data_IF_123988335700
#
_entry.id   IF_123988335700
#
_cell.length_a   1.000
_cell.length_b   1.000
_cell.length_c   1.000
_cell.angle_alpha   90.00
_cell.angle_beta   90.00
_cell.angle_gamma   90.00
#
_symmetry.space_group_name_H-M   'P 1'
#
loop_
_entity.id
_entity.type
_entity.pdbx_description
1 polymer ?
#
# COMPACT_ATOMS: atom_id res chain seq x y z
N UNK A 1 2.05 47.91 -10.34
CA UNK A 1 1.53 47.77 -9.45
C UNK A 1 1.33 46.09 -9.40
N UNK A 2 2.40 45.73 -8.01
CA UNK A 2 2.92 44.27 -7.54
C UNK A 2 1.58 43.63 -7.14
N UNK A 3 1.35 42.89 -7.93
CA UNK A 3 -0.27 42.23 -7.07
C UNK A 3 0.63 41.60 -5.34
N UNK A 4 -0.17 42.16 -4.60
CA UNK A 4 0.22 40.96 -3.29
C UNK A 4 -0.23 39.68 -3.44
N UNK A 5 0.88 38.26 -3.78
CA UNK A 5 0.61 37.10 -3.74
C UNK A 5 -0.68 36.85 -2.80
N UNK A 6 -1.57 36.64 -3.20
CA UNK A 6 -2.78 36.08 -2.74
C UNK A 6 -2.53 34.76 -1.54
N UNK A 7 -2.46 34.92 -0.65
CA UNK A 7 -2.08 34.21 0.49
C UNK A 7 -2.93 33.10 0.87
N UNK A 8 -2.32 31.79 0.33
CA UNK A 8 -2.78 30.67 0.49
C UNK A 8 -3.36 30.11 1.19
N UNK A 9 -4.68 29.88 1.48
CA UNK A 9 -5.16 28.90 2.98
C UNK A 9 -4.02 27.66 3.61
N UNK A 10 -4.19 26.60 2.52
CA UNK A 10 -3.16 26.02 3.14
C UNK A 10 -2.29 25.21 2.02
N UNK A 11 -1.01 25.04 2.22
CA UNK A 11 0.09 24.58 1.71
C UNK A 11 0.16 22.83 2.33
N UNK A 12 -0.14 21.82 1.27
CA UNK A 12 0.02 20.70 1.57
C UNK A 12 1.67 19.91 0.57
N UNK A 13 2.33 19.54 1.50
CA UNK A 13 3.56 19.13 1.12
C UNK A 13 3.67 17.91 0.69
N UNK A 14 3.82 17.37 -0.08
CA UNK A 14 3.56 16.38 -0.75
C UNK A 14 2.36 15.64 -1.55
N UNK A 15 2.43 15.66 -2.58
CA UNK A 15 1.56 14.63 -3.09
C UNK A 15 1.38 13.06 -3.23
N UNK A 16 1.37 12.80 -2.58
CA UNK A 16 0.97 10.98 -2.23
C UNK A 16 0.16 11.17 -1.63
N UNK A 17 -0.95 9.49 -1.46
CA UNK A 17 -2.43 9.63 -1.75
C UNK A 17 -3.15 10.43 -0.45
N UNK A 18 -2.25 10.66 0.93
CA UNK A 18 -2.67 11.05 1.54
C UNK A 18 -2.68 12.80 1.75
N UNK A 19 -1.50 13.45 0.76
CA UNK A 19 -1.64 14.51 0.88
C UNK A 19 -2.71 14.98 -0.72
N UNK A 20 -3.00 14.36 -1.67
CA UNK A 20 -3.80 14.52 -2.06
C UNK A 20 -5.29 14.42 -1.97
N UNK A 21 -5.26 13.47 -1.08
CA UNK A 21 -6.87 13.30 -0.37
C UNK A 21 -6.85 14.65 0.51
N UNK A 22 -6.27 14.85 1.48
CA UNK A 22 -6.09 16.51 2.16
C UNK A 22 -6.18 17.20 1.15
N UNK A 23 -5.50 17.94 0.32
CA UNK A 23 -6.28 18.82 -0.88
C UNK A 23 -7.50 18.63 -1.38
N UNK A 24 -7.46 17.50 -1.68
CA UNK A 24 -8.88 17.77 -2.39
C UNK A 24 -10.33 17.83 -1.59
N UNK A 25 -10.38 17.40 0.03
CA UNK A 25 -10.94 17.93 0.56
C UNK A 25 -11.31 19.22 1.00
N UNK A 26 -10.00 19.76 1.31
CA UNK A 26 -9.75 21.07 1.89
C UNK A 26 -10.13 22.46 0.44
N UNK A 27 -9.92 21.80 -0.78
CA UNK A 27 -10.43 22.52 -2.03
C UNK A 27 -12.19 22.04 -1.96
N UNK A 28 -12.52 20.91 -1.86
CA UNK A 28 -14.31 20.91 -1.70
C UNK A 28 -14.61 21.61 -0.65
N UNK A 29 -13.99 22.04 0.17
CA UNK A 29 -14.53 23.19 1.40
C UNK A 29 -14.41 24.42 1.10
N UNK A 30 -14.05 24.96 -0.18
CA UNK A 30 -13.60 26.64 -0.52
C UNK A 30 -12.42 26.83 0.01
N UNK A 31 -11.76 25.99 0.32
CA UNK A 31 -10.52 26.74 0.58
C UNK A 31 -9.27 27.34 -0.41
N UNK A 32 -8.58 28.11 -0.51
CA UNK A 32 -7.57 28.04 -1.62
C UNK A 32 -6.25 27.18 -1.52
N UNK A 33 -5.59 25.67 -1.94
CA UNK A 33 -5.10 24.97 -1.44
C UNK A 33 -3.60 24.79 -2.64
N UNK A 34 -2.81 24.89 -2.36
CA UNK A 34 -1.50 24.18 -3.32
C UNK A 34 -0.59 23.29 -2.50
N UNK A 35 -0.73 22.43 -3.67
CA UNK A 35 0.54 21.04 -3.31
C UNK A 35 1.90 21.10 -3.90
N UNK A 36 2.86 21.23 -2.75
CA UNK A 36 4.44 21.05 -3.14
C UNK A 36 4.95 19.52 -3.48
N UNK A 37 5.22 19.29 -4.23
CA UNK A 37 5.32 18.08 -4.58
C UNK A 37 7.10 18.02 -5.43
N UNK A 38 8.16 17.55 -4.37
CA UNK A 38 9.84 17.15 -4.85
C UNK A 38 10.27 16.87 -5.90
N UNK A 39 9.25 15.65 -6.28
CA UNK A 39 9.63 15.14 -7.79
C UNK A 39 8.84 15.72 -8.95
N UNK A 40 9.11 14.57 -10.09
CA UNK A 40 8.75 15.50 -10.94
C UNK A 40 7.05 15.01 -12.00
N UNK A 41 6.53 14.00 -11.05
CA UNK A 41 5.27 13.50 -11.02
C UNK A 41 4.83 13.30 -9.68
N UNK A 42 3.04 12.71 -9.29
CA UNK A 42 2.26 13.06 -8.15
C UNK A 42 2.27 11.44 -8.10
N UNK A 43 2.16 10.64 -6.40
CA UNK A 43 1.70 9.61 -6.63
C UNK A 43 2.63 9.21 -4.85
N UNK A 44 4.05 9.61 -4.86
CA UNK A 44 4.68 9.18 -4.00
C UNK A 44 5.46 8.03 -4.47
N UNK A 45 4.92 7.05 -3.22
CA UNK A 45 5.09 5.20 -3.38
C UNK A 45 4.03 4.61 -4.63
N UNK A 46 3.50 5.25 -4.65
CA UNK A 46 2.25 4.61 -5.84
C UNK A 46 2.61 5.07 -7.17
N UNK A 47 3.50 4.69 -7.79
CA UNK A 47 3.90 5.31 -8.69
C UNK A 47 4.30 4.28 -9.74
N UNK A 48 4.28 4.40 -11.51
CA UNK A 48 4.37 3.14 -12.61
C UNK A 48 5.35 4.48 -13.57
N UNK A 49 6.32 3.20 -13.87
CA UNK A 49 7.34 3.89 -14.52
C UNK A 49 7.34 3.30 -16.01
N UNK A 50 7.72 3.82 -17.37
CA UNK A 50 7.76 3.35 -18.54
C UNK A 50 9.48 2.80 -18.42
N UNK A 51 9.27 1.28 -18.74
CA UNK A 51 10.91 0.61 -18.92
C UNK A 51 10.88 -0.11 -20.13
N UNK A 52 11.73 0.57 -21.13
CA UNK A 52 11.49 -0.80 -23.06
C UNK A 52 10.22 -0.85 -22.69
N UNK A 53 8.81 0.00 -23.19
CA UNK A 53 7.45 -0.67 -23.44
C UNK A 53 7.27 -1.24 -21.60
N UNK A 54 7.21 -1.90 -21.47
CA UNK A 54 6.83 -1.80 -19.68
C UNK A 54 6.26 -1.23 -18.63
N UNK A 55 5.41 -1.27 -18.42
CA UNK A 55 4.57 -1.07 -17.01
C UNK A 55 5.16 -1.16 -15.91
N UNK A 56 6.08 -0.49 -15.09
CA UNK A 56 6.84 -0.78 -13.94
C UNK A 56 6.41 -0.79 -12.64
N UNK A 57 5.65 -0.63 -11.62
CA UNK A 57 5.38 -0.23 -10.62
C UNK A 57 6.20 0.00 -9.44
N UNK A 58 6.48 1.30 -8.69
CA UNK A 58 7.94 1.45 -7.82
C UNK A 58 7.17 0.32 -6.50
N UNK A 59 7.53 -0.94 -6.86
CA UNK A 59 7.18 -2.04 -5.66
C UNK A 59 5.96 -2.52 -6.35
N UNK A 60 5.75 -3.61 -6.42
CA UNK A 60 4.45 -4.34 -6.12
C UNK A 60 3.44 -3.84 -5.30
N UNK A 61 2.23 -3.70 -6.14
CA UNK A 61 0.78 -2.94 -5.46
C UNK A 61 0.09 -4.33 -5.89
N UNK A 62 -1.14 -4.50 -4.71
CA UNK A 62 -2.14 -5.08 -5.12
C UNK A 62 -3.41 -4.09 -4.42
N UNK A 63 -4.10 -3.25 -5.73
CA UNK A 63 -5.20 -2.66 -5.24
C UNK A 63 -6.68 -3.25 -4.93
N UNK A 64 -7.35 -3.06 -3.59
CA UNK A 64 -8.54 -3.33 -2.88
C UNK A 64 -9.40 -2.64 -3.11
N UNK A 65 -10.62 -3.18 -3.91
CA UNK A 65 -11.73 -2.63 -4.32
C UNK A 65 -12.68 -2.32 -3.08
N UNK A 66 -12.61 -3.06 -1.61
CA UNK A 66 -13.64 -2.88 -0.46
C UNK A 66 -13.30 -1.31 0.42
N UNK A 67 -11.84 -0.76 0.28
CA UNK A 67 -11.61 0.22 0.83
C UNK A 67 -12.53 1.17 0.62
N UNK A 68 -12.88 1.68 1.49
CA UNK A 68 -14.17 3.12 2.28
C UNK A 68 -13.65 4.01 0.93
N UNK A 69 -12.51 4.52 1.30
CA UNK A 69 -12.55 6.03 1.14
C UNK A 69 -12.07 5.87 -0.66
N UNK A 70 -11.12 4.61 -0.99
CA UNK A 70 -10.83 4.12 -2.64
C UNK A 70 -12.32 4.71 -3.11
N UNK A 71 -13.56 4.06 -2.80
CA UNK A 71 -14.60 4.06 -3.19
C UNK A 71 -15.31 5.29 -3.31
N UNK A 72 -15.10 6.10 -1.80
CA UNK A 72 -15.57 7.34 -2.29
C UNK A 72 -14.23 8.53 -3.04
N UNK A 73 -14.13 8.21 -3.21
CA UNK A 73 -12.83 9.68 -3.90
C UNK A 73 -12.46 8.75 -5.42
N UNK A 74 -12.10 7.83 -5.76
CA UNK A 74 -12.06 6.93 -6.99
C UNK A 74 -13.42 6.40 -7.60
N UNK A 75 -13.65 7.13 -8.72
CA UNK A 75 -14.26 6.28 -9.83
C UNK A 75 -13.62 5.21 -10.46
N UNK A 76 -14.04 3.66 -9.80
CA UNK A 76 -13.08 2.46 -9.86
C UNK A 76 -13.31 2.12 -11.99
N UNK A 77 -14.25 2.05 -12.35
CA UNK A 77 -14.34 1.93 -13.71
C UNK A 77 -13.40 2.56 -14.43
N UNK A 78 -13.22 3.88 -14.49
CA UNK A 78 -11.82 4.71 -14.77
C UNK A 78 -10.45 4.27 -14.50
N UNK A 79 -10.20 3.28 -13.71
CA UNK A 79 -8.98 2.93 -13.30
C UNK A 79 -9.01 1.26 -14.07
N UNK A 80 -10.42 0.71 -15.08
CA UNK A 80 -10.22 -0.27 -15.82
C UNK A 80 -9.26 -1.01 -15.07
N UNK A 81 -9.61 -1.75 -13.63
CA UNK A 81 -9.21 -2.66 -13.17
C UNK A 81 -9.57 -4.38 -13.49
N UNK A 82 -8.27 -4.89 -13.36
CA UNK A 82 -7.97 -5.98 -13.63
C UNK A 82 -8.11 -7.15 -12.05
N UNK A 83 -8.20 -8.02 -11.95
CA UNK A 83 -8.87 -8.80 -11.23
C UNK A 83 -8.01 -10.04 -10.86
N UNK A 84 -7.41 -10.56 -10.05
CA UNK A 84 -6.58 -11.56 -9.63
C UNK A 84 -7.96 -13.18 -9.27
N UNK A 85 -7.23 -13.77 -10.16
CA UNK A 85 -8.20 -15.14 -9.73
C UNK A 85 -8.24 -15.31 -8.03
N UNK A 86 -9.47 -15.62 -7.26
CA UNK A 86 -9.47 -15.29 -6.29
C UNK A 86 -8.93 -16.61 -5.49
N UNK A 87 -8.03 -16.09 -4.42
CA UNK A 87 -7.30 -17.12 -3.62
C UNK A 87 -5.50 -16.91 -3.59
N UNK A 88 -4.84 -17.70 -3.62
CA UNK A 88 -3.38 -17.76 -3.84
C UNK A 88 -2.64 -18.92 -3.97
N UNK A 89 -1.44 -19.11 -4.42
CA UNK A 89 -0.69 -20.24 -4.78
C UNK A 89 0.09 -20.05 -4.21
N UNK A 90 0.28 -21.60 -3.17
CA UNK A 90 1.14 -21.77 -2.51
C UNK A 90 2.39 -22.81 -2.63
N UNK A 91 3.31 -22.29 -2.81
CA UNK A 91 4.53 -23.53 -3.29
C UNK A 91 4.70 -24.24 -2.05
N UNK A 92 5.35 -25.52 -2.37
CA UNK A 92 5.64 -26.21 -0.61
C UNK A 92 6.54 -27.31 -1.92
N UNK A 93 6.49 -28.27 -0.62
CA UNK A 93 8.53 -29.12 -0.90
C UNK A 93 7.29 -30.40 -1.97
N UNK A 94 5.73 -30.81 -2.01
CA UNK A 94 4.74 -31.25 -2.93
C UNK A 94 4.49 -30.55 -3.33
N UNK A 95 4.69 -29.58 -3.96
CA UNK A 95 4.27 -28.64 -5.34
C UNK A 95 3.34 -27.75 -4.92
N UNK A 96 2.91 -27.43 -6.21
CA UNK A 96 1.69 -25.93 -5.78
C UNK A 96 0.52 -26.34 -5.48
N UNK A 97 0.08 -25.82 -4.29
CA UNK A 97 -1.50 -25.74 -3.07
C UNK A 97 -2.54 -24.42 -3.62
N UNK A 98 -3.45 -24.64 -3.77
CA UNK A 98 -4.14 -23.19 -3.86
C UNK A 98 -5.34 -22.85 -2.73
N UNK A 99 -4.99 -22.29 -2.36
CA UNK A 99 -6.01 -21.85 -0.99
C UNK A 99 -6.56 -20.57 -1.76
N UNK A 100 -8.08 -20.88 -1.88
CA UNK A 100 -8.95 -19.91 -2.00
C UNK A 100 -10.20 -19.91 -1.00
N UNK A 101 -11.23 -18.94 -0.72
CA UNK A 101 -11.80 -18.49 -0.22
C UNK A 101 -13.09 -19.40 -0.33
N UNK A 102 -13.55 -20.37 0.44
CA UNK A 102 -14.60 -21.38 0.61
C UNK A 102 -15.75 -20.77 0.16
N UNK A 103 -16.13 -19.51 0.30
CA UNK A 103 -17.69 -19.25 -0.17
C UNK A 103 -17.41 -18.47 -1.46
N UNK A 104 -16.44 -18.51 -2.32
CA UNK A 104 -16.21 -18.37 -3.77
C UNK A 104 -15.70 -19.07 -4.63
N UNK A 105 -15.22 -20.25 -4.00
CA UNK A 105 -14.43 -21.81 -4.31
C UNK A 105 -15.19 -22.48 -3.23
N UNK A 106 -16.10 -23.43 -3.23
CA UNK A 106 -16.59 -24.97 -2.57
C UNK A 106 -15.38 -25.89 -2.72
N UNK A 107 -15.02 -25.98 -4.03
CA UNK A 107 -14.18 -27.12 -4.58
C UNK A 107 -13.25 -27.12 -4.01
N UNK A 108 -12.75 -26.20 -3.71
CA UNK A 108 -10.98 -25.88 -3.17
C UNK A 108 -10.86 -26.20 -1.65
N UNK A 109 -11.96 -26.58 -0.56
CA UNK A 109 -11.95 -27.01 0.64
C UNK A 109 -11.30 -28.81 0.50
N UNK A 110 -11.37 -29.29 -0.52
CA UNK A 110 -11.14 -30.77 -1.00
C UNK A 110 -9.98 -30.71 -1.49
N UNK A 111 -9.38 -29.71 -2.24
CA UNK A 111 -7.93 -29.62 -1.98
C UNK A 111 -6.96 -29.42 -1.02
N UNK A 112 -7.40 -28.23 -0.30
CA UNK A 112 -6.48 -27.89 1.32
C UNK A 112 -6.27 -29.16 1.88
N UNK A 113 -7.58 -30.31 1.78
CA UNK A 113 -7.58 -31.39 2.89
C UNK A 113 -6.42 -32.55 2.00
N UNK A 114 -6.63 -32.69 0.94
CA UNK A 114 -5.97 -34.00 0.38
C UNK A 114 -4.59 -33.07 0.30
N UNK A 115 -4.36 -31.72 -0.02
CA UNK A 115 -2.47 -31.19 0.20
C UNK A 115 -1.92 -31.34 1.22
N UNK A 116 -2.65 -31.77 2.31
CA UNK A 116 -1.75 -31.53 3.38
C UNK A 116 -1.65 -30.18 4.31
N UNK A 117 -2.28 -29.31 3.60
CA UNK A 117 -2.01 -27.73 3.63
C UNK A 117 -2.79 -26.99 5.48
N UNK A 118 -3.92 -27.42 5.00
CA UNK A 118 -4.64 -27.19 6.68
C UNK A 118 -4.98 -28.73 7.14
N UNK A 119 -5.05 -28.96 8.32
CA UNK A 119 -6.44 -30.06 8.99
C UNK A 119 -7.38 -29.50 9.09
N UNK A 120 -8.13 -30.31 9.44
CA UNK A 120 -10.02 -29.80 9.97
C UNK A 120 -10.24 -28.84 10.83
N UNK A 121 -9.04 -28.80 11.86
CA UNK A 121 -8.89 -27.65 13.24
C UNK A 121 -8.52 -26.53 12.37
N UNK A 122 -7.75 -26.20 11.49
CA UNK A 122 -7.35 -25.36 10.67
C UNK A 122 -8.46 -24.80 10.13
N UNK A 123 -9.48 -25.76 9.24
CA UNK A 123 -10.52 -25.04 8.30
C UNK A 123 -11.69 -24.65 9.24
N UNK A 124 -12.18 -25.42 10.45
CA UNK A 124 -12.63 -24.65 11.24
C UNK A 124 -12.36 -23.38 11.93
N UNK A 125 -11.01 -23.15 12.30
CA UNK A 125 -10.66 -21.86 12.68
C UNK A 125 -10.57 -20.90 11.90
N UNK A 126 -9.98 -21.47 10.67
CA UNK A 126 -10.24 -20.23 9.08
C UNK A 126 -11.78 -19.62 8.73
N UNK A 127 -12.61 -20.40 8.97
CA UNK A 127 -13.60 -20.40 8.74
C UNK A 127 -14.67 -19.54 9.83
N UNK A 128 -14.41 -19.87 11.04
CA UNK A 128 -14.64 -19.19 12.53
C UNK A 128 -14.27 -17.41 12.32
N UNK A 129 -12.78 -17.38 12.23
CA UNK A 129 -12.32 -16.25 11.67
C UNK A 129 -12.81 -15.12 10.97
N UNK A 130 -12.72 -15.81 9.22
CA UNK A 130 -13.46 -14.95 8.18
C UNK A 130 -14.97 -14.67 8.35
N UNK A 131 -15.83 -15.74 9.50
CA UNK A 131 -17.32 -14.96 9.18
C UNK A 131 -17.16 -14.37 10.20
N UNK A 132 -16.96 -13.98 11.36
CA UNK A 132 -16.19 -13.16 12.39
C UNK A 132 -15.95 -11.83 12.12
N UNK A 133 -14.95 -11.38 11.13
CA UNK A 133 -14.19 -10.79 10.51
C UNK A 133 -15.08 -10.09 9.61
N UNK A 134 -15.63 -10.48 8.84
CA UNK A 134 -16.30 -10.20 7.68
C UNK A 134 -17.72 -10.24 8.09
N UNK A 135 -18.64 -10.42 9.23
CA UNK A 135 -19.77 -10.23 9.45
C UNK A 135 -19.52 -9.40 10.58
N UNK A 136 -18.72 -9.60 11.41
CA UNK A 136 -18.99 -8.02 12.88
C UNK A 136 -19.03 -7.04 12.48
N UNK A 137 -19.05 -5.81 13.40
CA UNK A 137 -18.94 -4.81 13.20
C UNK A 137 -17.10 -4.22 12.76
N UNK A 138 -17.19 -3.47 12.55
CA UNK A 138 -15.37 -3.03 12.53
C UNK A 138 -14.99 -2.18 13.53
N UNK A 139 -16.11 -1.91 14.49
CA UNK A 139 -15.57 -1.43 16.18
C UNK A 139 -15.33 -2.26 17.17
N UNK A 140 -15.62 -3.70 16.84
CA UNK A 140 -14.79 -4.27 17.74
C UNK A 140 -13.59 -5.01 17.34
N UNK A 141 -13.21 -4.80 16.26
CA UNK A 141 -11.44 -5.25 15.62
C UNK A 141 -10.87 -3.54 16.29
N UNK A 142 -11.69 -2.65 16.19
CA UNK A 142 -11.19 -1.39 16.22
C UNK A 142 -10.81 -1.39 18.19
N UNK A 143 -11.44 -1.95 19.19
CA UNK A 143 -11.69 -1.94 20.13
C UNK A 143 -11.02 -3.14 21.06
N UNK A 144 -10.61 -3.95 20.20
CA UNK A 144 -9.98 -5.80 20.61
C UNK A 144 -8.47 -5.32 21.30
N UNK A 145 -8.02 -5.98 22.22
CA UNK A 145 -6.80 -6.08 22.65
C UNK A 145 -6.10 -6.16 21.67
N UNK A 146 -4.72 -5.18 22.10
CA UNK A 146 -4.10 -5.60 20.37
C UNK A 146 -3.11 -6.48 20.77
N UNK A 147 -2.19 -7.24 20.42
CA UNK A 147 -1.29 -8.48 20.11
C UNK A 147 -0.48 -8.53 18.82
N UNK A 148 0.23 -9.12 19.00
CA UNK A 148 0.96 -9.65 17.34
C UNK A 148 -0.10 -10.42 16.98
N UNK A 149 0.18 -10.32 15.25
CA UNK A 149 -1.11 -11.42 14.23
C UNK A 149 -0.41 -12.76 14.77
N UNK A 150 1.38 -13.14 15.18
CA UNK A 150 0.83 -14.47 15.35
C UNK A 150 0.58 -15.10 16.71
N UNK A 151 0.51 -14.01 17.72
CA UNK A 151 -0.33 -14.64 18.85
C UNK A 151 -2.30 -14.66 18.39
N UNK A 152 -2.47 -13.48 17.81
CA UNK A 152 -3.84 -13.94 17.54
C UNK A 152 -4.27 -14.91 17.07
N UNK A 153 -3.46 -15.55 15.82
CA UNK A 153 -4.06 -16.36 14.81
C UNK A 153 -3.70 -17.75 15.84
N UNK A 154 -2.24 -17.73 16.75
CA UNK A 154 -2.64 -18.95 17.75
C UNK A 154 -3.59 -19.17 18.98
N UNK A 155 -4.10 -17.81 19.27
CA UNK A 155 -5.80 -17.49 19.74
C UNK A 155 -6.64 -18.08 19.26
N UNK A 156 -6.52 -18.09 18.15
CA UNK A 156 -7.88 -18.06 17.30
C UNK A 156 -8.10 -19.67 16.58
N UNK A 157 -6.90 -20.49 17.11
CA UNK A 157 -7.03 -22.31 17.36
C UNK A 157 -6.07 -22.85 16.07
N UNK A 158 -5.67 -21.77 15.31
CA UNK A 158 -4.75 -22.41 14.38
C UNK A 158 -3.51 -23.21 14.73
N UNK A 159 -3.16 -24.34 13.86
CA UNK A 159 -1.95 -25.21 14.33
C UNK A 159 -0.48 -24.23 13.82
N UNK A 160 0.48 -24.74 14.49
CA UNK A 160 1.78 -23.82 14.00
C UNK A 160 2.27 -23.85 12.32
N UNK A 161 2.50 -25.56 12.09
CA UNK A 161 2.49 -25.85 10.69
C UNK A 161 1.12 -24.83 9.81
N UNK A 162 0.16 -24.76 10.26
CA UNK A 162 -0.77 -23.70 9.26
C UNK A 162 -0.54 -22.31 9.36
N UNK A 163 0.19 -21.85 10.40
CA UNK A 163 0.49 -20.43 10.41
C UNK A 163 1.86 -20.30 9.68
N UNK A 164 2.83 -21.52 9.74
CA UNK A 164 4.12 -21.37 9.55
C UNK A 164 4.30 -21.35 7.88
N UNK A 165 3.30 -21.99 7.10
CA UNK A 165 3.10 -22.94 6.03
C UNK A 165 2.21 -21.95 4.97
N UNK A 166 1.04 -21.13 5.77
CA UNK A 166 0.07 -20.29 5.00
C UNK A 166 0.72 -19.21 5.38
N UNK A 167 -0.04 -18.65 6.75
CA UNK A 167 0.18 -17.51 7.05
C UNK A 167 1.21 -15.97 7.25
N UNK A 168 2.31 -16.98 7.35
CA UNK A 168 3.80 -16.50 7.25
C UNK A 168 3.68 -15.90 5.68
N UNK A 169 4.12 -17.12 4.97
CA UNK A 169 4.54 -16.49 3.52
C UNK A 169 3.28 -15.72 3.04
N UNK A 170 2.25 -15.83 3.17
CA UNK A 170 1.19 -15.14 2.74
C UNK A 170 1.04 -13.45 3.35
N UNK A 171 0.82 -13.13 4.65
CA UNK A 171 1.32 -12.10 5.30
C UNK A 171 2.56 -11.22 5.21
N UNK A 172 3.45 -11.99 4.89
CA UNK A 172 4.64 -11.23 5.10
C UNK A 172 4.43 -10.26 3.82
N UNK A 173 4.01 -10.85 2.80
CA UNK A 173 3.82 -9.91 1.01
C UNK A 173 3.12 -8.57 1.76
N UNK A 174 2.18 -8.84 2.55
CA UNK A 174 1.45 -7.89 3.03
C UNK A 174 1.49 -6.43 4.14
N UNK A 175 2.26 -7.57 5.27
CA UNK A 175 3.27 -6.37 6.06
C UNK A 175 4.44 -6.15 5.89
N UNK A 176 5.19 -6.71 5.32
CA UNK A 176 6.28 -6.48 4.14
C UNK A 176 7.09 -7.15 5.86
N UNK A 177 7.35 -8.20 6.46
CA UNK A 177 8.15 -8.83 7.77
C UNK A 177 7.63 -9.84 7.55
N UNK A 178 8.20 -10.66 8.31
CA UNK A 178 8.45 -12.23 7.90
C UNK A 178 8.25 -12.86 9.46
N UNK A 179 7.95 -12.60 10.83
CA UNK A 179 7.97 -12.88 11.60
C UNK A 179 6.29 -12.82 12.72
N UNK A 180 5.19 -12.12 11.56
CA UNK A 180 4.33 -11.80 12.44
C UNK A 180 3.75 -11.13 13.63
N UNK A 181 4.89 -10.30 13.35
CA UNK A 181 4.65 -8.95 14.58
C UNK A 181 3.91 -8.13 14.62
N UNK A 182 3.15 -7.47 13.56
CA UNK A 182 2.69 -6.82 12.99
C UNK A 182 1.20 -6.58 14.36
N UNK A 183 0.83 -5.75 14.40
CA UNK A 183 -1.01 -5.22 14.95
C UNK A 183 -2.02 -6.68 14.32
N UNK A 184 -2.27 -6.91 15.42
CA UNK A 184 -3.66 -8.01 14.96
C UNK A 184 -4.83 -7.33 14.85
N UNK A 185 -4.93 -6.10 15.45
CA UNK A 185 -6.11 -5.14 14.95
C UNK A 185 -5.73 -5.02 13.41
N UNK A 186 -4.38 -4.51 13.06
CA UNK A 186 -4.45 -4.39 11.54
C UNK A 186 -4.62 -5.35 10.44
N UNK A 187 -4.29 -6.63 11.23
CA UNK A 187 -4.28 -8.14 10.32
C UNK A 187 -5.66 -8.35 10.08
N UNK A 188 -6.60 -8.12 11.05
CA UNK A 188 -8.14 -8.25 11.08
C UNK A 188 -8.75 -7.08 9.90
N UNK A 189 -8.35 -6.01 10.08
CA UNK A 189 -8.89 -4.92 9.35
C UNK A 189 -8.37 -6.23 7.39
N UNK A 190 -7.58 -5.81 7.52
CA UNK A 190 -6.55 -6.53 6.14
C UNK A 190 -7.36 -7.63 5.85
N UNK A 191 -7.24 -8.54 6.37
CA UNK A 191 -8.37 -9.78 6.63
C UNK A 191 -9.84 -9.30 5.85
N UNK A 192 -10.52 -8.80 6.82
CA UNK A 192 -12.15 -8.57 6.73
C UNK A 192 -11.70 -7.85 4.99
N UNK A 193 -10.66 -6.94 4.55
CA UNK A 193 -10.79 -5.91 3.62
C UNK A 193 -10.68 -7.00 2.47
N UNK A 194 -9.90 -8.25 2.23
CA UNK A 194 -10.34 -8.69 1.14
C UNK A 194 -10.99 -10.04 1.09
N UNK A 195 -11.83 -10.69 1.88
CA UNK A 195 -12.56 -10.97 2.22
C UNK A 195 -13.92 -10.20 1.32
N UNK A 196 -14.34 -8.99 1.53
CA UNK A 196 -15.35 -8.12 1.20
C UNK A 196 -14.72 -7.24 0.06
N UNK A 197 -13.49 -6.83 -0.92
CA UNK A 197 -13.27 -6.55 -1.72
C UNK A 197 -12.37 -7.80 -3.22
N UNK A 198 -12.37 -7.32 -3.83
CA UNK A 198 -11.21 -7.93 -4.91
C UNK A 198 -10.21 -7.58 -4.92
N UNK A 199 -9.25 -8.38 -5.08
CA UNK A 199 -7.73 -7.69 -5.64
C UNK A 199 -7.62 -7.69 -6.81
N UNK A 200 -7.12 -6.48 -7.44
CA UNK A 200 -6.99 -6.34 -8.75
C UNK A 200 -5.67 -5.46 -9.07
N UNK A 201 -5.29 -5.18 -10.34
CA UNK A 201 -4.76 -4.13 -10.47
C UNK A 201 -4.70 -3.12 -11.23
N UNK A 202 -4.94 -1.89 -11.50
CA UNK A 202 -4.83 -0.90 -12.39
C UNK A 202 -4.37 -1.51 -14.09
N UNK A 203 -5.27 -1.46 -15.07
CA UNK A 203 -4.73 -1.59 -16.30
C UNK A 203 -3.39 -0.63 -16.75
N UNK A 204 -3.45 0.71 -15.97
CA UNK A 204 -2.52 1.71 -16.78
C UNK A 204 -1.55 1.52 -15.18
N UNK A 205 -1.35 1.13 -14.64
CA UNK A 205 -0.49 0.43 -13.16
C UNK A 205 -0.42 1.28 -12.16
N UNK A 206 -0.33 1.26 -10.81
CA UNK A 206 -0.55 1.84 -9.84
C UNK A 206 -0.48 3.25 -9.92
N UNK A 207 0.10 4.25 -10.59
CA UNK A 207 -0.02 5.55 -10.59
C UNK A 207 -1.18 5.78 -11.31
N UNK A 208 -2.32 5.50 -11.68
CA UNK A 208 -3.20 5.81 -11.94
C UNK A 208 -4.25 5.99 -10.92
N UNK A 209 -4.14 5.51 -10.01
CA UNK A 209 -4.78 5.85 -8.87
C UNK A 209 -4.85 7.17 -7.95
N UNK A 210 -3.05 8.28 -8.12
CA UNK A 210 -2.81 9.17 -7.63
C UNK A 210 -3.22 10.24 -9.05
N UNK A 211 -3.26 9.85 -10.05
CA UNK A 211 -3.57 10.69 -11.49
C UNK A 211 -4.78 11.08 -10.96
N UNK A 212 -5.72 10.22 -10.75
CA UNK A 212 -7.20 9.99 -10.38
C UNK A 212 -7.90 11.22 -9.36
N UNK A 213 -6.98 11.15 -8.37
CA UNK A 213 -7.04 11.60 -7.18
C UNK A 213 -6.47 13.55 -7.93
N UNK A 214 -6.12 13.99 -8.26
CA UNK A 214 -5.18 14.91 -8.57
C UNK A 214 -6.16 15.48 -10.04
N UNK A 215 -7.00 14.84 -10.67
CA UNK A 215 -8.32 15.53 -11.68
C UNK A 215 -9.00 16.04 -10.97
N UNK A 216 -9.07 15.70 -9.67
CA UNK A 216 -10.44 16.01 -8.91
C UNK A 216 -9.87 17.66 -8.27
N UNK A 217 -9.01 18.13 -8.53
CA UNK A 217 -8.19 19.05 -7.85
C UNK A 217 -8.66 20.35 -8.75
N UNK A 218 -8.30 22.23 -8.16
CA UNK A 218 -8.20 23.08 -9.16
C UNK A 218 -7.22 22.38 -10.29
N UNK A 219 -7.49 23.06 -11.24
CA UNK A 219 -5.92 23.14 -12.28
C UNK A 219 -5.18 23.73 -11.69
N UNK A 220 -3.89 23.75 -11.99
CA UNK A 220 -2.46 24.56 -11.01
C UNK A 220 -2.09 24.64 -9.79
N UNK A 221 -3.18 23.43 -9.13
CA UNK A 221 -3.07 23.78 -7.86
C UNK A 221 -1.74 22.64 -7.12
N UNK A 222 -1.15 21.89 -7.85
CA UNK A 222 0.22 20.83 -7.87
C UNK A 222 1.30 21.48 -8.46
N UNK A 223 2.53 21.74 -7.88
CA UNK A 223 3.37 22.34 -7.95
C UNK A 223 4.43 21.61 -7.87
N UNK A 224 4.65 20.71 -9.02
CA UNK A 224 5.97 19.39 -9.07
C UNK A 224 7.41 20.00 -9.14
N UNK A 225 8.45 19.22 -8.86
CA UNK A 225 9.83 19.87 -8.97
C UNK A 225 10.07 20.94 -7.75
N UNK A 226 9.04 20.92 -6.61
CA UNK A 226 9.01 22.08 -5.77
C UNK A 226 9.41 21.20 -4.34
N UNK A 227 10.85 20.90 -4.59
CA UNK A 227 10.87 20.15 -2.70
C UNK A 227 10.68 21.57 -1.59
N UNK A 228 10.13 20.83 -0.43
CA UNK A 228 9.88 21.84 0.66
C UNK A 228 11.46 21.67 1.52
N UNK A 229 12.70 22.70 2.56
CA UNK A 229 13.78 22.39 2.68
C UNK A 229 13.21 22.82 4.02
N UNK A 230 12.11 23.76 4.49
CA UNK A 230 11.82 24.10 6.07
C UNK A 230 10.53 24.63 6.13
N UNK A 231 9.84 24.81 7.28
CA UNK A 231 8.79 25.58 7.28
C UNK A 231 9.25 26.60 8.20
N UNK A 232 8.17 27.99 7.55
CA UNK A 232 8.47 29.14 8.64
C UNK A 232 7.50 29.29 9.49
N UNK A 233 7.17 30.60 10.10
CA UNK A 233 6.58 30.90 10.88
C UNK A 233 5.00 31.05 9.76
N UNK A 234 5.45 32.01 8.44
CA UNK A 234 4.32 32.14 7.50
C UNK A 234 4.46 31.41 6.46
N UNK A 235 4.73 30.39 5.96
CA UNK A 235 4.32 28.92 5.59
C UNK A 235 5.70 27.97 5.35
N UNK A 236 6.08 27.83 4.25
CA UNK A 236 7.12 27.02 3.65
C UNK A 236 8.07 27.47 2.84
N UNK A 237 9.57 27.36 3.44
CA UNK A 237 10.42 27.80 2.30
C UNK A 237 11.02 26.28 1.60
N UNK A 238 11.03 26.70 0.31
CA UNK A 238 11.54 25.89 -0.82
C UNK A 238 12.72 25.36 -0.82
N UNK A 239 13.65 24.44 -1.73
CA UNK A 239 14.90 24.37 -1.58
C UNK A 239 15.88 25.93 -2.84
N UNK A 240 15.18 26.33 -3.56
CA UNK A 240 15.62 27.33 -4.17
C UNK A 240 14.96 28.97 -3.89
N UNK A 241 14.81 28.72 -2.40
CA UNK A 241 14.54 30.01 -1.05
C UNK A 241 13.32 30.88 -0.99
N UNK A 242 12.35 30.23 -1.90
CA UNK A 242 11.02 30.86 -1.86
C UNK A 242 10.24 30.71 -0.96
N UNK A 243 10.15 31.53 -0.30
CA UNK A 243 8.75 31.35 0.84
C UNK A 243 7.56 31.38 0.40
N UNK A 244 6.69 30.64 0.59
CA UNK A 244 5.39 30.38 -0.06
C UNK A 244 4.81 30.88 1.39
N UNK A 245 4.09 32.10 1.47
CA UNK A 245 3.06 32.18 2.76
C UNK A 245 1.68 31.24 2.85
N UNK A 246 1.13 30.55 3.74
CA UNK A 246 0.08 29.89 3.99
C UNK A 246 -0.33 30.35 5.40
N UNK A 247 -1.83 30.28 6.03
CA UNK A 247 -2.36 30.44 7.17
C UNK A 247 -2.01 28.78 8.28
N UNK A 248 -2.01 27.78 7.09
CA UNK A 248 -2.27 26.57 7.48
C UNK A 248 -0.79 25.46 6.74
N UNK A 249 -0.10 24.55 7.18
CA UNK A 249 0.60 23.84 6.16
C UNK A 249 0.80 22.33 6.95
N UNK A 250 0.27 21.31 5.40
CA UNK A 250 0.32 19.80 6.43
C UNK A 250 1.38 19.06 5.39
N UNK A 251 1.80 18.62 6.42
CA UNK A 251 3.16 17.63 5.72
C UNK A 251 2.76 16.21 5.47
N UNK A 252 2.85 16.20 4.15
CA UNK A 252 2.43 14.82 3.79
C UNK A 252 2.92 13.50 2.96
N UNK A 253 4.32 14.56 3.42
CA UNK A 253 5.94 13.55 2.69
C UNK A 253 5.51 12.01 3.48
N UNK A 254 6.58 11.11 2.88
CA UNK A 254 7.26 10.03 4.11
C UNK A 254 8.00 10.23 4.75
N UNK A 255 7.90 9.33 5.62
CA UNK A 255 8.36 9.43 7.30
C UNK A 255 9.83 10.01 7.70
N UNK A 256 10.56 9.87 6.70
CA UNK A 256 11.93 10.66 6.55
C UNK A 256 12.02 12.52 6.52
N UNK A 257 11.08 12.61 5.10
CA UNK A 257 10.99 14.08 5.27
C UNK A 257 10.54 14.23 6.30
N UNK A 258 9.14 14.03 6.59
CA UNK A 258 8.23 14.60 7.63
C UNK A 258 8.72 14.41 9.18
N UNK A 259 9.84 13.92 9.32
CA UNK A 259 10.65 14.36 10.80
C UNK A 259 11.67 15.37 10.54
N UNK A 260 11.89 15.28 9.47
CA UNK A 260 13.11 16.84 8.84
C UNK A 260 12.10 17.81 8.94
N UNK A 261 11.08 18.12 8.37
CA UNK A 261 10.28 19.01 8.73
C UNK A 261 9.43 19.41 9.62
N UNK A 262 9.26 18.42 11.04
CA UNK A 262 8.74 18.69 11.84
C UNK A 262 9.64 18.16 12.94
N UNK A 263 10.28 18.37 13.56
CA UNK A 263 11.35 18.02 14.45
C UNK A 263 10.56 17.46 15.80
N UNK A 264 10.92 16.15 16.53
CA UNK A 264 10.07 15.86 17.42
C UNK A 264 8.89 15.07 16.95
N UNK A 265 8.88 14.41 15.65
CA UNK A 265 7.63 14.35 15.04
C UNK A 265 7.81 12.66 15.93
N UNK A 266 6.77 11.52 16.21
CA UNK A 266 7.49 10.05 16.61
C UNK A 266 6.86 9.72 14.79
N UNK A 267 7.95 9.10 14.55
CA UNK A 267 7.87 7.97 13.14
C UNK A 267 7.93 6.92 13.07
N UNK A 268 7.11 5.78 12.87
CA UNK A 268 7.74 4.21 12.59
C UNK A 268 9.02 3.71 12.12
N UNK A 269 9.69 2.55 12.48
CA UNK A 269 10.54 2.37 11.66
C UNK A 269 9.88 2.02 10.26
N UNK A 270 10.59 2.06 8.74
CA UNK A 270 10.34 1.82 7.82
C UNK A 270 10.39 0.30 7.37
N UNK A 271 9.62 -0.16 7.00
CA UNK A 271 10.23 -1.42 5.86
C UNK A 271 10.43 -1.44 4.94
N UNK A 272 11.33 -2.25 4.12
CA UNK A 272 12.22 -2.34 3.13
C UNK A 272 11.88 -3.52 1.81
N UNK A 273 11.33 -3.07 0.94
CA UNK A 273 10.93 -4.29 -0.28
C UNK A 273 11.67 -3.78 -1.49
N UNK A 274 12.14 -4.79 -1.97
CA UNK A 274 12.93 -4.70 -3.65
C UNK A 274 11.90 -6.05 -4.04
N UNK A 275 11.64 -4.96 -5.48
CA UNK A 275 10.69 -5.85 -6.58
C UNK A 275 11.45 -6.06 -7.65
N UNK A 276 11.67 -7.61 -8.39
CA UNK A 276 11.98 -7.69 -9.62
C UNK A 276 11.32 -7.89 -10.12
N UNK A 277 11.60 -7.16 -11.29
CA UNK A 277 10.82 -7.69 -13.03
C UNK A 277 11.17 -8.18 -14.10
N UNK A 278 10.90 -8.98 -14.33
CA UNK A 278 11.72 -10.19 -15.38
C UNK A 278 10.90 -10.56 -16.53
N UNK A 279 11.45 -10.24 -17.46
CA UNK A 279 11.03 -10.78 -19.29
C UNK A 279 11.17 -12.12 -18.76
N UNK A 280 9.90 -12.97 -19.47
CA UNK A 280 10.16 -13.95 -19.99
C UNK A 280 9.74 -14.27 -21.47
N UNK A 281 10.50 -15.22 -22.20
CA UNK A 281 9.46 -15.24 -23.83
C UNK A 281 8.08 -16.19 -23.78
N UNK A 282 7.57 -16.64 -23.17
CA UNK A 282 5.92 -17.30 -22.68
C UNK A 282 5.75 -17.25 -21.25
N UNK A 283 4.52 -17.43 -20.50
CA UNK A 283 4.21 -17.18 -19.36
C UNK A 283 4.86 -18.40 -19.18
N UNK A 284 5.39 -18.06 -17.82
CA UNK A 284 5.79 -19.76 -16.70
C UNK A 284 4.09 -20.60 -16.50
N UNK A 285 3.61 -19.49 -15.74
CA UNK A 285 1.90 -19.95 -15.38
C UNK A 285 0.89 -18.71 -15.89
N UNK A 286 -0.18 -19.22 -16.92
CA UNK A 286 -0.96 -18.33 -17.89
C UNK A 286 -2.16 -18.46 -17.06
N UNK A 287 -1.81 -17.89 -16.22
CA UNK A 287 -3.46 -17.64 -14.63
C UNK A 287 -2.87 -16.48 -14.14
N UNK A 288 -3.79 -15.09 -13.53
CA UNK A 288 -3.29 -14.05 -12.92
C UNK A 288 -3.54 -14.26 -11.43
N UNK A 289 -2.89 -15.01 -11.15
CA UNK A 289 -2.88 -15.50 -9.66
C UNK A 289 -1.44 -14.98 -8.55
N UNK A 290 -1.47 -14.45 -7.59
CA UNK A 290 -0.54 -14.20 -6.74
C UNK A 290 0.18 -16.24 -6.57
N UNK A 291 1.88 -16.41 -6.24
CA UNK A 291 2.06 -17.21 -5.49
C UNK A 291 2.79 -16.75 -4.35
N UNK A 292 3.02 -17.33 -3.75
CA UNK A 292 3.94 -17.42 -2.65
C UNK A 292 4.49 -18.71 -1.95
N UNK A 293 5.70 -19.03 -1.27
CA UNK A 293 6.65 -19.63 -1.17
C UNK A 293 6.89 -20.26 0.54
N UNK A 294 7.09 -21.24 0.71
CA UNK A 294 6.82 -21.65 2.41
C UNK A 294 8.01 -21.91 2.92
N UNK A 295 9.23 -21.58 1.84
CA UNK A 295 10.67 -21.61 2.01
C UNK A 295 11.27 -20.18 2.26
N UNK A 296 10.08 -18.94 2.44
CA UNK A 296 9.81 -17.62 2.18
C UNK A 296 11.36 -16.92 1.33
N UNK A 297 11.62 -17.62 0.34
CA UNK A 297 12.79 -17.31 -0.42
C UNK A 297 12.31 -15.45 -0.93
N UNK A 298 10.93 -15.32 -1.23
CA UNK A 298 10.54 -14.04 -1.86
C UNK A 298 8.94 -14.42 -1.11
N UNK A 299 8.78 -12.83 -1.19
CA UNK A 299 7.45 -12.62 -0.54
C UNK A 299 6.21 -13.13 -1.26
N UNK A 300 6.56 -12.71 -2.47
CA UNK A 300 5.49 -13.26 -3.88
C UNK A 300 5.79 -12.90 -5.08
N UNK A 301 5.43 -13.65 -5.76
CA UNK A 301 5.86 -13.72 -7.45
C UNK A 301 4.22 -13.82 -8.02
N UNK A 302 4.36 -13.00 -9.63
CA UNK A 302 3.10 -13.73 -10.66
C UNK A 302 3.37 -12.57 -11.48
N UNK A 303 2.59 -13.12 -12.31
CA UNK A 303 2.92 -13.46 -14.24
C UNK A 303 1.85 -11.91 -14.00
N UNK A 304 2.27 -10.75 -14.12
CA UNK A 304 2.04 -9.30 -14.11
C UNK A 304 0.56 -8.78 -15.45
N UNK A 305 1.66 -9.41 -16.34
CA UNK A 305 0.78 -9.26 -17.67
C UNK A 305 -0.18 -10.41 -18.13
N UNK A 306 -0.06 -11.46 -17.29
CA UNK A 306 -1.74 -12.22 -17.22
C UNK A 306 -2.82 -11.71 -16.14
N UNK A 307 -2.04 -10.91 -15.34
CA UNK A 307 -3.41 -10.40 -14.24
C UNK A 307 -3.45 -8.77 -15.14
N UNK A 308 -2.74 -8.26 -15.89
CA UNK A 308 -3.22 -6.79 -16.67
C UNK A 308 -2.15 -6.84 -17.83
N UNK A 309 -2.71 -7.11 -19.23
CA UNK A 309 -1.91 -7.07 -20.20
C UNK A 309 -1.64 -6.21 -21.08
N UNK A 310 -1.78 -4.91 -20.11
CA UNK A 310 -0.97 -3.85 -20.98
C UNK A 310 -0.05 -3.72 -20.28
N UNK A 311 0.41 -3.80 -19.20
CA UNK A 311 1.51 -4.27 -18.50
C UNK A 311 3.08 -4.81 -19.14
N UNK A 312 2.66 -5.33 -20.51
CA UNK A 312 3.83 -5.68 -21.03
C UNK A 312 3.49 -5.33 -22.48
N UNK A 313 4.62 -4.92 -23.35
CA UNK A 313 3.78 -4.86 -24.89
C UNK A 313 3.77 -6.51 -25.93
N UNK A 314 2.60 -6.03 -26.44
CA UNK A 314 2.22 -7.22 -27.17
C UNK A 314 3.81 -8.34 -27.54
N UNK A 315 3.21 -9.81 -27.21
CA UNK A 315 4.14 -11.27 -27.50
C UNK A 315 5.12 -11.08 -26.18
N UNK A 316 5.29 -10.11 -24.65
CA UNK A 316 6.01 -9.94 -24.04
C UNK A 316 5.36 -10.59 -22.74
N UNK A 317 6.18 -11.43 -21.78
CA UNK A 317 5.69 -11.45 -20.43
C UNK A 317 6.28 -10.55 -19.30
N UNK A 318 5.58 -10.39 -18.43
CA UNK A 318 5.90 -9.65 -16.92
C UNK A 318 5.52 -10.02 -16.19
N UNK A 319 7.15 -10.57 -15.42
CA UNK A 319 7.00 -11.38 -14.15
C UNK A 319 7.04 -10.28 -13.06
N UNK A 320 6.23 -9.82 -11.85
CA UNK A 320 6.73 -9.11 -10.58
C UNK A 320 7.44 -10.07 -9.72
N UNK A 321 8.83 -9.97 -8.90
CA UNK A 321 8.82 -10.88 -7.40
C UNK A 321 9.72 -9.92 -6.60
N UNK A 322 8.78 -10.32 -5.12
CA UNK A 322 9.27 -9.05 -4.02
C UNK A 322 9.72 -9.71 -3.08
N UNK A 323 10.98 -8.93 -2.59
CA UNK A 323 11.46 -10.05 -1.43
C UNK A 323 11.42 -9.19 -0.32
N UNK A 324 12.10 -9.12 0.97
CA UNK A 324 12.52 -8.13 1.85
C UNK A 324 14.02 -8.00 1.44
N UNK A 325 14.47 -6.53 2.23
CA UNK A 325 15.43 -6.14 2.34
C UNK A 325 15.52 -4.92 0.73
N UNK A 326 16.91 -4.48 0.76
CA UNK A 326 17.76 -4.85 0.00
C UNK A 326 17.99 -5.44 -1.64
N UNK A 327 18.18 -4.58 -2.81
CA UNK A 327 18.70 -5.42 -4.00
C UNK A 327 20.28 -5.70 -3.74
N UNK A 328 20.47 -7.43 -3.55
CA UNK A 328 21.82 -7.64 -3.62
C UNK A 328 22.27 -8.72 -4.38
N UNK A 329 23.29 -9.52 -4.84
CA UNK A 329 23.62 -10.17 -5.59
C UNK A 329 23.04 -11.46 -5.03
N UNK A 330 23.42 -11.43 -3.88
CA UNK A 330 22.51 -12.98 -3.40
C UNK A 330 21.09 -13.13 -3.77
N UNK A 331 20.34 -12.07 -2.74
CA UNK A 331 18.89 -12.04 -3.11
C UNK A 331 19.17 -12.44 -4.79
N UNK A 332 19.18 -11.18 -5.88
CA UNK A 332 18.87 -11.77 -7.03
C UNK A 332 19.27 -13.31 -7.41
N UNK A 333 20.59 -14.13 -6.75
CA UNK A 333 20.38 -15.61 -7.29
C UNK A 333 19.78 -16.28 -6.63
N UNK A 334 19.33 -16.12 -5.13
CA UNK A 334 18.20 -16.87 -4.46
C UNK A 334 17.01 -16.93 -5.07
N UNK A 335 16.22 -15.66 -5.60
CA UNK A 335 15.19 -15.72 -6.25
C UNK A 335 15.39 -16.31 -7.52
N UNK A 336 15.98 -16.16 -8.46
CA UNK A 336 16.33 -16.65 -9.68
C UNK A 336 16.10 -18.53 -9.55
N UNK A 337 16.81 -18.63 -8.87
CA UNK A 337 16.40 -20.38 -8.63
C UNK A 337 15.20 -20.54 -7.85
N UNK A 338 14.94 -19.79 -6.99
CA UNK A 338 13.61 -19.90 -6.27
C UNK A 338 12.26 -20.36 -7.68
N UNK A 339 12.75 -19.36 -8.51
CA UNK A 339 11.27 -19.02 -9.51
C UNK A 339 11.64 -20.02 -10.62
N UNK A 340 12.75 -20.33 -10.97
CA UNK A 340 12.87 -22.03 -11.79
C UNK A 340 12.36 -23.18 -11.11
N UNK A 341 12.47 -23.17 -9.33
CA UNK A 341 11.50 -24.54 -9.07
C UNK A 341 9.92 -24.04 -8.81
N UNK A 342 9.92 -23.10 -8.67
CA UNK A 342 8.43 -22.39 -7.99
C UNK A 342 7.36 -22.42 -8.91
N UNK A 343 7.82 -21.88 -10.30
CA UNK A 343 7.43 -22.39 -11.58
C UNK A 343 7.27 -23.18 -12.28
N UNK A 344 8.30 -24.33 -12.02
CA UNK A 344 8.43 -25.84 -13.00
C UNK A 344 8.99 -25.30 -14.42
N UNK A 345 9.96 -24.32 -14.30
CA UNK A 345 9.74 -23.48 -15.73
C UNK A 345 11.65 -23.42 -16.02
N UNK A 346 12.08 -23.59 -16.89
CA UNK A 346 13.41 -23.31 -16.74
C UNK A 346 13.89 -21.59 -17.03
N UNK A 347 14.09 -21.19 -16.66
CA UNK A 347 14.16 -19.45 -16.50
C UNK A 347 15.41 -18.92 -17.16
N UNK A 348 16.65 -19.37 -17.62
CA UNK A 348 17.49 -19.33 -18.35
C UNK A 348 17.65 -18.31 -19.65
N UNK A 349 16.50 -18.33 -19.92
CA UNK A 349 15.87 -17.36 -21.16
C UNK A 349 14.92 -16.13 -20.48
N UNK A 350 14.88 -15.75 -19.19
CA UNK A 350 14.53 -14.66 -18.60
C UNK A 350 15.51 -13.46 -18.35
N UNK A 351 15.11 -12.69 -18.67
CA UNK A 351 15.69 -11.22 -18.76
C UNK A 351 15.13 -10.14 -17.52
N UNK A 352 16.48 -9.90 -16.50
CA UNK A 352 16.00 -8.48 -15.43
C UNK A 352 15.82 -7.48 -16.11
N UNK A 353 15.21 -7.14 -16.18
CA UNK A 353 14.74 -6.00 -16.83
C UNK A 353 14.49 -4.74 -15.85
N UNK A 354 14.51 -4.70 -14.59
CA UNK A 354 14.58 -3.94 -13.33
C UNK A 354 14.65 -4.67 -12.18
N UNK A 355 15.10 -3.51 -11.22
CA UNK A 355 15.08 -3.63 -9.64
C UNK A 355 14.30 -2.42 -8.88
N UNK A 356 13.06 -2.94 -8.26
CA UNK A 356 13.11 -1.68 -7.40
C UNK A 356 12.82 -1.43 -6.21
N UNK A 357 13.91 -0.91 -5.46
CA UNK A 357 13.89 -1.17 -3.96
C UNK A 357 13.33 0.33 -3.34
N UNK A 358 12.20 -0.19 -2.68
CA UNK A 358 11.57 1.10 -1.37
C UNK A 358 11.97 0.80 -0.50
N UNK A 359 12.49 2.15 0.23
CA UNK A 359 13.30 2.10 1.51
C UNK A 359 12.30 1.82 2.64
N UNK A 360 11.16 3.12 2.23
CA UNK A 360 10.09 3.14 3.66
C UNK A 360 8.68 2.70 2.56
N UNK A 361 8.54 1.75 2.35
CA UNK A 361 7.66 0.70 1.68
C UNK A 361 6.38 0.65 2.57
N UNK A 362 6.52 0.79 3.97
CA UNK A 362 5.50 0.13 4.55
C UNK A 362 6.20 1.08 6.09
N UNK A 363 5.52 1.63 7.44
CA UNK A 363 5.26 1.84 8.22
C UNK A 363 5.15 0.60 9.05
N UNK A 364 6.54 -0.05 9.52
CA UNK A 364 6.23 -1.29 10.79
C UNK A 364 5.24 -0.55 11.88
N UNK A 365 4.03 -1.91 12.15
CA UNK A 365 3.11 -1.65 13.03
C UNK A 365 2.88 -2.57 13.87
N UNK A 366 3.96 -2.71 14.95
CA UNK A 366 4.19 -3.68 16.29
C UNK A 366 2.76 -2.94 17.56
N UNK A 367 2.13 -3.97 18.25
CA UNK A 367 1.01 -3.92 19.26
C UNK A 367 1.88 -3.24 20.45
N UNK A 368 1.55 -2.10 21.27
CA UNK A 368 0.63 -1.93 20.64
C UNK A 368 0.44 -0.65 19.81
N UNK A 369 -0.22 -0.64 18.86
CA UNK A 369 -0.65 0.32 17.40
C UNK A 369 -2.06 1.08 17.44
N UNK A 370 -1.96 2.60 17.46
CA UNK A 370 -2.66 3.10 17.20
C UNK A 370 -3.38 3.33 15.95
N UNK A 371 -4.62 2.67 15.65
CA UNK A 371 -5.10 2.90 14.46
C UNK A 371 -5.35 4.25 13.73
N UNK A 372 -5.18 5.57 14.47
CA UNK A 372 -5.59 6.76 14.49
C UNK A 372 -4.76 7.26 15.08
N UNK A 373 -3.78 8.29 14.58
CA UNK A 373 -3.24 9.59 15.66
C UNK A 373 -3.77 10.78 14.56
N UNK A 374 -3.76 11.68 15.66
CA UNK A 374 -4.35 13.57 15.40
C UNK A 374 -3.11 13.66 14.47
N UNK A 375 -3.42 14.60 13.38
CA UNK A 375 -2.78 15.35 12.59
C UNK A 375 -2.12 16.35 12.90
N UNK A 376 -2.78 17.57 14.14
CA UNK A 376 -2.28 18.42 14.96
C UNK A 376 -0.79 18.07 15.35
N UNK A 377 0.02 19.19 15.27
CA UNK A 377 1.39 18.87 15.85
C UNK A 377 1.87 20.23 16.11
N UNK A 378 1.54 21.17 15.66
CA UNK A 378 1.49 22.83 16.68
C UNK A 378 0.82 23.55 15.90
N UNK A 379 0.02 24.56 16.29
CA UNK A 379 -0.42 25.96 15.56
C UNK A 379 -0.19 25.60 14.40
N UNK A 380 -1.16 25.80 13.11
CA UNK A 380 -1.16 26.17 12.01
C UNK A 380 -0.18 24.82 11.61
N UNK A 381 0.40 24.05 11.46
CA UNK A 381 1.03 22.45 12.07
C UNK A 381 0.66 21.16 11.73
N UNK A 382 0.20 20.84 10.72
CA UNK A 382 -0.27 19.37 10.57
C UNK A 382 0.39 17.98 9.86
N UNK A 383 0.12 17.03 9.71
CA UNK A 383 1.07 15.95 9.13
C UNK A 383 -0.10 14.60 8.70
N UNK A 384 -0.06 13.90 7.71
CA UNK A 384 -0.92 13.03 7.39
C UNK A 384 0.18 11.77 6.29
N UNK A 385 -0.09 10.90 6.46
CA UNK A 385 0.29 9.56 5.94
C UNK A 385 0.19 8.80 6.38
N UNK A 386 0.08 7.11 5.84
CA UNK A 386 0.00 5.67 6.15
C UNK A 386 0.24 5.49 7.85
N UNK A 387 1.38 5.95 7.93
CA UNK A 387 2.40 6.00 9.57
C UNK A 387 1.45 6.74 10.36
N UNK A 388 0.81 7.43 10.04
CA UNK A 388 -0.70 8.58 10.71
C UNK A 388 -1.91 7.39 11.30
N UNK A 389 -1.72 6.16 10.15
CA UNK A 389 -2.78 5.35 10.60
C UNK A 389 -2.65 4.16 10.36
N UNK A 390 -3.25 3.40 9.50
CA UNK A 390 -2.86 2.04 9.11
C UNK A 390 -1.70 1.96 7.19
N UNK A 391 -0.96 1.46 7.71
CA UNK A 391 0.15 0.90 6.70
C UNK A 391 -0.69 0.73 5.16
N UNK A 392 -1.40 1.13 4.56
CA UNK A 392 -1.72 1.36 3.60
C UNK A 392 -2.95 2.31 2.79
N UNK A 393 -3.11 2.09 1.57
CA UNK A 393 -3.88 2.86 0.53
C UNK A 393 -4.83 3.89 1.53
N UNK A 394 -5.74 2.94 1.89
CA UNK A 394 -6.52 2.99 2.44
C UNK A 394 -6.38 4.37 4.03
N UNK A 395 -5.38 3.94 5.00
CA UNK A 395 -4.55 4.24 6.13
C UNK A 395 -4.19 5.91 5.75
N UNK A 396 -3.35 6.03 4.49
CA UNK A 396 -3.03 7.10 3.64
C UNK A 396 -4.23 8.00 3.60
N UNK A 397 -5.17 7.86 2.91
CA UNK A 397 -6.86 8.61 2.53
C UNK A 397 -7.26 8.79 3.77
N UNK A 398 -7.47 7.82 4.60
CA UNK A 398 -8.13 8.09 6.06
C UNK A 398 -7.31 9.65 6.88
N UNK A 399 -6.25 9.19 6.80
CA UNK A 399 -5.39 10.24 7.83
C UNK A 399 -5.35 11.61 7.06
N UNK A 400 -4.98 11.49 5.43
CA UNK A 400 -5.04 13.08 4.77
C UNK A 400 -6.65 14.00 5.43
N UNK A 401 -7.63 12.82 5.01
CA UNK A 401 -9.14 13.39 5.38
C UNK A 401 -9.22 13.95 6.78
N UNK A 402 -8.62 13.29 7.69
CA UNK A 402 -8.79 13.82 8.76
C UNK A 402 -7.94 15.06 9.06
N UNK A 403 -6.40 15.12 8.56
CA UNK A 403 -5.63 16.12 8.23
C UNK A 403 -6.57 17.47 7.84
N UNK A 404 -7.69 17.54 6.63
CA UNK A 404 -8.68 18.18 5.69
C UNK A 404 -9.62 19.26 7.05
N UNK A 405 -10.22 17.78 7.86
CA UNK A 405 -10.85 18.30 9.03
C UNK A 405 -10.78 19.03 10.07
N UNK A 406 -9.12 18.43 10.51
CA UNK A 406 -8.84 19.20 11.55
C UNK A 406 -8.38 20.47 11.38
N UNK A 407 -7.77 20.48 9.71
CA UNK A 407 -7.30 21.84 9.23
C UNK A 407 -8.52 23.23 9.14
N UNK A 408 -9.84 22.64 8.97
CA UNK A 408 -10.86 23.45 8.73
C UNK A 408 -11.61 23.65 10.03
N UNK A 409 -11.38 22.90 10.95
CA UNK A 409 -11.77 22.80 12.66
C UNK A 409 -11.10 24.36 12.92
N UNK A 410 -9.67 24.22 12.70
CA UNK A 410 -8.80 25.46 13.60
C UNK A 410 -8.98 26.75 12.82
N UNK A 411 -8.73 26.56 11.48
CA UNK A 411 -9.74 27.82 10.54
C UNK A 411 -10.59 28.43 10.94
N UNK A 412 -11.95 27.74 10.93
CA UNK A 412 -13.17 28.32 11.88
C UNK A 412 -12.87 28.99 12.99
N UNK A 413 -12.42 28.09 14.03
CA UNK A 413 -12.04 28.53 15.22
C UNK A 413 -11.16 30.20 15.31
N UNK A 414 -10.39 30.06 14.51
CA UNK A 414 -9.53 31.27 14.22
C UNK A 414 -10.49 32.30 13.56
N UNK A 415 -11.68 32.57 12.69
CA UNK A 415 -12.13 33.25 12.29
C UNK A 415 -13.79 34.07 13.50
N UNK A 416 -14.06 33.27 14.45
CA UNK A 416 -14.64 34.02 15.53
C UNK A 416 -14.24 34.78 16.69
N UNK A 417 -12.51 34.92 16.45
CA UNK A 417 -12.11 35.36 16.98
C UNK A 417 -11.29 37.06 16.65
N UNK A 418 -11.40 37.37 15.56
CA UNK A 418 -11.31 38.25 14.84
C UNK A 418 -12.56 39.10 14.13
#
# INVERSE_FOLDING_TARGET
>A
MSATPKTTDVLVVGAGAAGLACARDLAAAGRSVRVLEASDDVGGRMRTDRVDGFLVDRGFHVFNTSYPQVKQRLRLRDLRLRPFTPGVLVHTDRGRLRLTDPSRDPRSVAGLLRGRLAGPRDLLALGTLSARDMLGPRSRIERAEDRTTRTALASAGFSEEFVERFFRPFLSGIFLEDRLETSSRFFHLVWRSMLRGTLCLPAEGIGAVPEALVKALPADSVLLDTAVALLTDEGAQTNHGDVLPARAVVVATGKGPASALLPGLDVPAGRIVTTYYHVAPRPPLAEPTLLTDTHMRFLNTCVVSEVAPTYAPPGHVLIATSVLGEDTPEARRTVTAALEEVYESDTAGWDLLTARTVRDALPAMPPPQPLSRTSRVAPGRYVCGDHRATGSLEGALVSGARAAREVLEDLRARRVWH
#
